data_IF_030804540186
#
_entry.id   IF_030804540186
#
_cell.length_a   1.000
_cell.length_b   1.000
_cell.length_c   1.000
_cell.angle_alpha   90.00
_cell.angle_beta   90.00
_cell.angle_gamma   90.00
#
_symmetry.space_group_name_H-M   'P 1'
#
loop_
_entity.id
_entity.type
_entity.pdbx_description
1 polymer ?
#
# COMPACT_ATOMS: atom_id res chain seq x y z
N UNK A 1 -24.76 -27.38 -20.05
CA UNK A 1 -23.66 -26.66 -20.65
C UNK A 1 -23.33 -25.60 -19.51
N UNK A 2 -21.80 -25.90 -19.12
CA UNK A 2 -21.10 -24.70 -17.95
C UNK A 2 -20.51 -23.53 -19.34
N UNK A 3 -21.02 -22.75 -19.37
CA UNK A 3 -20.59 -21.73 -20.10
C UNK A 3 -19.91 -20.79 -18.92
N UNK A 4 -18.29 -21.68 -18.84
CA UNK A 4 -17.52 -20.67 -18.47
C UNK A 4 -17.23 -19.16 -18.77
N UNK A 5 -16.85 -18.06 -17.74
CA UNK A 5 -16.19 -16.69 -18.34
C UNK A 5 -15.26 -16.81 -17.75
N UNK A 6 -14.13 -16.34 -19.36
CA UNK A 6 -12.82 -16.52 -18.86
C UNK A 6 -12.78 -14.93 -18.76
N UNK A 7 -11.58 -14.72 -17.79
CA UNK A 7 -11.43 -13.09 -17.42
C UNK A 7 -10.23 -13.03 -17.57
N UNK A 8 -9.70 -12.31 -18.21
CA UNK A 8 -8.19 -12.14 -18.62
C UNK A 8 -7.74 -10.92 -17.59
N UNK A 9 -6.62 -11.14 -16.48
CA UNK A 9 -6.15 -9.96 -15.94
C UNK A 9 -5.90 -8.47 -16.23
N UNK A 10 -6.07 -7.75 -15.71
CA UNK A 10 -6.07 -6.22 -16.53
C UNK A 10 -4.21 -6.37 -16.33
N UNK A 11 -3.34 -4.85 -15.71
CA UNK A 11 -2.09 -4.80 -16.00
C UNK A 11 -1.26 -5.54 -15.19
N UNK A 12 -0.44 -5.98 -15.08
CA UNK A 12 0.75 -6.83 -14.29
C UNK A 12 1.18 -6.25 -13.09
N UNK A 13 0.44 -7.03 -11.71
CA UNK A 13 1.33 -5.97 -10.43
C UNK A 13 2.74 -5.37 -10.53
N UNK A 14 3.84 -6.24 -11.13
CA UNK A 14 5.30 -5.82 -11.79
C UNK A 14 4.99 -4.21 -12.73
N UNK A 15 3.86 -4.45 -12.59
CA UNK A 15 3.86 -2.92 -13.78
C UNK A 15 3.16 -1.55 -12.71
N UNK A 16 2.77 -1.86 -11.77
CA UNK A 16 1.68 -1.11 -11.05
C UNK A 16 2.93 0.37 -10.50
N UNK A 17 2.22 1.49 -10.69
CA UNK A 17 3.27 2.39 -10.15
C UNK A 17 3.84 2.32 -8.68
N UNK A 18 4.65 2.85 -8.11
CA UNK A 18 5.10 2.70 -6.89
C UNK A 18 6.02 4.43 -6.28
N UNK A 19 5.76 4.50 -5.03
CA UNK A 19 6.37 5.62 -4.06
C UNK A 19 7.34 5.22 -3.44
N UNK A 20 8.87 5.51 -3.99
CA UNK A 20 9.96 5.11 -3.20
C UNK A 20 10.16 6.03 -1.89
N UNK A 21 9.93 5.61 -0.54
CA UNK A 21 10.51 5.66 0.73
C UNK A 21 11.85 5.56 1.62
N UNK A 22 12.52 6.80 2.03
CA UNK A 22 13.43 6.82 2.26
C UNK A 22 13.57 7.11 3.36
N UNK A 23 14.10 5.93 5.08
CA UNK A 23 13.67 6.11 6.45
C UNK A 23 15.65 6.46 6.43
N UNK A 24 15.61 7.76 7.26
CA UNK A 24 17.34 7.87 7.49
C UNK A 24 17.86 6.81 8.54
N UNK A 25 19.03 6.25 8.47
CA UNK A 25 19.39 5.15 9.14
C UNK A 25 18.56 3.85 9.27
N UNK A 26 17.72 3.40 8.01
CA UNK A 26 16.86 2.00 8.22
C UNK A 26 17.12 1.88 6.62
N UNK A 27 16.95 2.76 5.67
CA UNK A 27 17.23 2.12 4.07
C UNK A 27 15.98 2.36 3.49
N UNK A 28 16.04 2.37 2.24
CA UNK A 28 15.27 2.99 1.32
C UNK A 28 14.11 1.23 1.05
N UNK A 29 12.74 1.70 0.44
CA UNK A 29 11.29 0.74 0.11
C UNK A 29 10.71 1.32 -0.81
N UNK A 30 9.71 0.37 -1.30
CA UNK A 30 8.80 0.84 -1.99
C UNK A 30 7.69 0.78 -2.12
N UNK A 31 6.70 1.30 -2.40
CA UNK A 31 4.84 1.07 -2.00
C UNK A 31 3.98 1.44 -3.03
N UNK A 32 3.16 0.57 -3.38
CA UNK A 32 2.86 0.85 -4.53
C UNK A 32 1.58 1.95 -4.33
N UNK A 33 1.51 2.61 -5.80
CA UNK A 33 0.46 3.93 -5.60
C UNK A 33 -0.88 3.38 -5.65
N UNK A 34 -1.50 3.33 -4.02
CA UNK A 34 -3.04 2.71 -3.93
C UNK A 34 -4.01 3.29 -4.80
N UNK A 35 -4.98 2.07 -5.17
CA UNK A 35 -5.61 2.61 -6.14
C UNK A 35 -5.23 2.56 -7.47
N UNK A 36 -4.32 2.73 -8.02
CA UNK A 36 -4.06 2.46 -9.57
C UNK A 36 -3.91 1.08 -10.06
N UNK A 37 -3.88 0.94 -11.02
CA UNK A 37 -4.43 -0.40 -12.24
C UNK A 37 -2.85 -1.36 -11.69
N UNK A 38 -3.59 -2.31 -11.29
CA UNK A 38 -2.18 -3.41 -11.41
C UNK A 38 -2.10 -3.77 -9.69
N UNK A 39 -2.02 -2.45 -8.83
CA UNK A 39 -2.29 -2.64 -7.71
C UNK A 39 -3.11 -3.75 -6.85
N UNK A 40 -2.63 -4.76 -6.12
CA UNK A 40 -3.95 -5.51 -5.24
C UNK A 40 -5.05 -4.88 -4.67
N UNK A 41 -6.02 -5.33 -5.20
CA UNK A 41 -6.95 -5.06 -4.28
C UNK A 41 -6.84 -5.20 -2.69
N UNK A 42 -6.36 -6.70 -2.25
CA UNK A 42 -6.08 -6.48 -1.00
C UNK A 42 -5.46 -5.36 0.01
N UNK A 43 -4.37 -4.95 -0.72
CA UNK A 43 -3.77 -3.91 0.14
C UNK A 43 -4.46 -2.59 -0.05
N UNK A 44 -5.25 -2.14 -0.87
CA UNK A 44 -6.06 -1.08 -1.32
C UNK A 44 -6.89 -1.21 0.22
N UNK A 45 -7.61 -2.36 0.00
CA UNK A 45 -8.70 -2.53 1.12
C UNK A 45 -7.80 -2.42 2.62
N UNK A 46 -7.22 -2.93 2.45
CA UNK A 46 -6.43 -2.82 3.69
C UNK A 46 -5.98 -1.88 4.32
N UNK A 47 -5.53 -0.87 3.97
CA UNK A 47 -5.14 0.72 3.81
C UNK A 47 -6.28 1.24 4.21
N UNK A 48 -7.48 1.08 3.64
CA UNK A 48 -8.90 1.96 3.90
C UNK A 48 -9.34 1.57 5.45
N UNK A 49 -9.48 -0.03 5.41
CA UNK A 49 -9.37 -0.40 7.40
C UNK A 49 -8.60 0.57 7.85
N UNK A 50 -7.69 0.34 7.47
CA UNK A 50 -6.14 1.19 8.55
C UNK A 50 -6.51 2.55 8.95
N UNK A 51 -6.78 3.70 7.45
CA UNK A 51 -7.12 5.00 7.50
C UNK A 51 -8.61 4.87 8.44
N UNK A 52 -9.87 4.28 8.64
CA UNK A 52 -10.92 4.54 9.37
C UNK A 52 -10.67 4.08 10.17
N UNK A 53 -9.73 3.55 10.73
CA UNK A 53 -9.51 2.77 12.43
C UNK A 53 -8.69 4.04 13.05
N UNK A 54 -8.13 4.35 12.68
CA UNK A 54 -7.20 5.48 12.95
C UNK A 54 -7.92 6.62 13.53
N UNK A 55 -8.72 7.02 12.76
CA UNK A 55 -9.39 8.24 13.05
C UNK A 55 -11.04 7.83 14.35
N UNK A 56 -10.42 6.24 14.53
CA UNK A 56 -11.72 5.69 15.37
C UNK A 56 -11.00 5.97 16.78
N UNK A 57 -12.22 6.06 18.22
CA UNK A 57 -11.80 5.66 19.28
C UNK A 57 -11.27 4.19 19.88
N UNK A 58 -11.13 3.40 19.63
CA UNK A 58 -11.41 2.02 19.58
C UNK A 58 -9.93 1.36 19.34
N UNK A 59 -9.20 1.33 20.65
CA UNK A 59 -7.48 0.94 20.43
C UNK A 59 -7.40 -0.39 19.43
N UNK A 60 -8.60 -1.59 20.20
CA UNK A 60 -8.31 -3.08 19.71
C UNK A 60 -9.07 -2.49 18.15
N UNK A 61 -9.22 -2.18 17.76
CA UNK A 61 -9.50 -2.03 16.43
C UNK A 61 -8.59 -1.63 15.24
N UNK A 62 -8.04 -0.28 15.92
CA UNK A 62 -6.52 -0.14 15.76
C UNK A 62 -5.69 -0.89 15.98
N UNK A 63 -5.77 -1.76 16.58
CA UNK A 63 -4.10 -2.50 16.28
C UNK A 63 -4.41 -3.70 15.04
N UNK A 64 -6.01 -4.15 15.41
CA UNK A 64 -6.45 -5.26 14.30
C UNK A 64 -6.37 -4.33 12.96
N UNK A 65 -6.66 -3.31 12.71
CA UNK A 65 -6.85 -3.34 11.39
C UNK A 65 -5.12 -2.94 11.08
N UNK A 66 -3.92 -2.44 11.67
CA UNK A 66 -2.98 -2.23 11.67
C UNK A 66 -2.04 -3.39 11.16
N UNK A 67 -2.62 -4.76 12.30
CA UNK A 67 -2.33 -5.98 12.27
C UNK A 67 -2.23 -6.64 10.56
N UNK A 68 -3.46 -6.29 9.82
CA UNK A 68 -4.01 -6.74 8.68
C UNK A 68 -3.37 -5.88 7.85
N UNK A 69 -3.03 -4.45 7.71
CA UNK A 69 -1.93 -4.16 6.61
C UNK A 69 -0.89 -4.08 6.55
N UNK A 70 0.14 -4.80 7.87
CA UNK A 70 0.69 -5.69 7.72
C UNK A 70 1.06 -6.71 7.47
N UNK A 71 0.17 -7.54 7.24
CA UNK A 71 -0.08 -9.06 6.58
C UNK A 71 -0.02 -8.82 5.47
N UNK A 72 -1.01 -7.86 5.03
CA UNK A 72 -1.22 -7.31 3.34
C UNK A 72 0.31 -7.22 2.92
N UNK A 73 0.92 -6.43 3.17
CA UNK A 73 2.31 -5.75 2.66
C UNK A 73 3.40 -6.60 2.79
N UNK A 74 3.35 -7.90 4.27
CA UNK A 74 4.45 -9.07 3.79
C UNK A 74 3.99 -9.95 2.67
N UNK A 75 3.12 -10.41 2.42
CA UNK A 75 2.67 -10.91 1.33
C UNK A 75 3.04 -10.57 -0.17
N UNK A 76 2.85 -9.16 -0.02
CA UNK A 76 2.85 -8.54 -1.95
C UNK A 76 4.31 -7.76 -1.85
N UNK A 77 4.49 -7.22 -0.75
CA UNK A 77 5.69 -6.02 -0.59
C UNK A 77 6.99 -6.52 0.57
N UNK A 78 7.36 -7.85 0.65
CA UNK A 78 8.16 -8.33 1.94
C UNK A 78 9.42 -7.04 2.31
N UNK A 79 10.20 -6.03 1.20
CA UNK A 79 11.20 -5.55 1.84
C UNK A 79 10.73 -4.32 2.74
N UNK A 80 9.63 -3.67 2.45
CA UNK A 80 9.21 -2.57 3.18
C UNK A 80 8.23 -3.42 4.15
N UNK A 81 8.05 -4.40 4.26
CA UNK A 81 7.44 -5.06 5.68
C UNK A 81 8.87 -5.37 6.42
N UNK A 82 10.03 -5.66 5.93
CA UNK A 82 10.95 -5.89 6.63
C UNK A 82 11.73 -4.60 7.54
N UNK A 83 11.84 -3.08 6.81
CA UNK A 83 11.97 -1.92 7.34
C UNK A 83 10.84 -1.81 7.90
N UNK A 84 9.46 -1.68 8.00
CA UNK A 84 8.83 -1.01 8.66
C UNK A 84 8.46 -1.81 10.26
N UNK A 85 8.89 -2.89 10.18
CA UNK A 85 8.88 -3.86 11.34
C UNK A 85 9.82 -3.49 12.46
N UNK A 86 11.08 -2.56 11.60
CA UNK A 86 12.29 -1.94 12.43
C UNK A 86 12.19 -0.87 12.67
N UNK A 87 10.77 0.09 12.55
CA UNK A 87 10.33 1.14 13.24
C UNK A 87 9.60 1.38 14.42
N UNK A 88 9.31 2.71 15.08
CA UNK A 88 8.38 2.49 15.90
C UNK A 88 7.07 2.94 15.30
N UNK A 89 5.81 2.52 16.31
CA UNK A 89 4.38 2.57 15.65
C UNK A 89 4.45 4.29 15.22
N UNK A 90 4.95 4.99 15.87
CA UNK A 90 4.73 6.71 15.63
C UNK A 90 5.39 7.12 14.18
N UNK A 91 6.37 6.44 13.94
CA UNK A 91 7.38 6.22 12.71
C UNK A 91 6.50 5.40 11.52
N UNK A 92 6.07 4.78 11.83
CA UNK A 92 4.98 3.27 10.98
C UNK A 92 4.06 4.24 10.35
N UNK A 93 3.29 5.11 11.55
CA UNK A 93 1.91 6.03 11.65
C UNK A 93 2.13 6.96 10.37
N UNK A 94 3.58 7.84 10.32
CA UNK A 94 3.55 8.99 9.46
C UNK A 94 3.97 8.05 7.70
N UNK A 95 4.82 7.16 8.21
CA UNK A 95 4.63 6.38 6.77
C UNK A 95 3.56 6.00 5.75
N UNK A 96 2.36 5.09 6.93
CA UNK A 96 1.37 5.38 6.27
C UNK A 96 0.43 6.26 5.71
N UNK A 97 0.47 7.29 6.93
CA UNK A 97 0.01 9.12 6.54
C UNK A 97 0.57 9.50 4.88
N UNK A 98 1.89 9.33 4.75
CA UNK A 98 2.69 10.06 3.39
C UNK A 98 2.09 9.33 2.55
N UNK A 99 2.23 7.85 2.76
CA UNK A 99 1.53 6.86 1.63
C UNK A 99 0.74 7.16 1.09
N UNK A 100 -0.60 7.16 1.78
CA UNK A 100 -2.06 7.86 1.46
C UNK A 100 -2.09 8.92 1.01
N UNK A 101 -1.44 9.92 1.30
CA UNK A 101 -1.11 11.38 0.95
C UNK A 101 -0.47 11.23 -0.82
N UNK A 102 0.47 10.48 -0.65
CA UNK A 102 1.24 10.54 -1.99
C UNK A 102 0.65 9.65 -3.00
N UNK A 103 -0.42 8.97 -2.48
CA UNK A 103 -0.99 7.71 -3.58
C UNK A 103 -2.29 8.66 -4.01
N UNK A 104 -2.58 9.41 -3.17
CA UNK A 104 -3.97 10.79 -3.97
C UNK A 104 -3.41 11.72 -4.84
N UNK A 105 -2.27 12.31 -4.35
CA UNK A 105 -1.29 13.15 -5.40
C UNK A 105 -0.55 13.00 -6.62
N UNK A 106 -0.80 11.46 -6.76
CA UNK A 106 -0.17 10.62 -8.27
C UNK A 106 -0.64 10.88 -9.51
N UNK A 107 -0.66 11.87 -10.49
CA UNK A 107 -1.15 11.78 -11.49
C UNK A 107 -0.40 10.94 -12.52
N UNK A 108 -1.24 10.10 -13.38
CA UNK A 108 -0.21 8.99 -14.20
C UNK A 108 -0.10 9.72 -15.13
N UNK A 109 -0.87 10.88 -15.98
CA UNK A 109 -0.90 11.90 -16.69
C UNK A 109 1.04 12.70 -17.15
N UNK A 110 1.37 12.74 -15.41
CA UNK A 110 2.86 13.40 -15.65
C UNK A 110 3.56 12.31 -15.47
N UNK A 111 3.55 11.14 -15.59
CA UNK A 111 4.25 10.11 -15.62
C UNK A 111 4.67 9.52 -16.98
N UNK A 112 4.14 10.13 -17.80
CA UNK A 112 3.41 9.59 -19.76
C UNK A 112 4.10 11.20 -20.19
N UNK A 113 5.14 11.58 -19.93
CA UNK A 113 5.96 12.32 -21.21
C UNK A 113 7.06 11.91 -21.62
N UNK A 114 6.95 10.77 -23.23
CA UNK A 114 8.19 10.26 -24.09
C UNK A 114 8.88 11.48 -24.04
N UNK A 115 10.01 11.85 -23.69
CA UNK A 115 11.37 12.79 -24.88
C UNK A 115 11.43 11.48 -26.01
#
# INVERSE_FOLDING_TARGET
MNNAVDITPGASPESAPTIEFNIVGYGKFELPVLGQPGVPLGITTAFGIFQDAENGNNDSQKLAAWSHLIQSLVDSFPKASRILARLDGPTVAQVFRRWGEKSNEYDPSLVSSPL
#
